data_IF_515157505882
#
_entry.id   IF_515157505882
#
_cell.length_a   1.000
_cell.length_b   1.000
_cell.length_c   1.000
_cell.angle_alpha   90.00
_cell.angle_beta   90.00
_cell.angle_gamma   90.00
#
_symmetry.space_group_name_H-M   'P 1'
#
loop_
_entity.id
_entity.type
_entity.pdbx_description
1 polymer ?
#
# COMPACT_ATOMS: atom_id res chain seq x y z
N UNK A 1 53.00 22.02 -8.23
CA UNK A 1 52.96 22.38 -6.84
C UNK A 1 51.72 21.62 -6.75
N UNK A 2 51.45 20.81 -5.51
CA UNK A 2 50.81 19.68 -5.16
C UNK A 2 49.55 20.25 -4.14
N UNK A 3 47.64 19.78 -4.30
CA UNK A 3 47.08 19.85 -3.13
C UNK A 3 46.93 21.16 -2.97
N UNK A 4 45.78 21.42 -1.95
CA UNK A 4 44.76 20.86 -1.03
C UNK A 4 43.33 21.22 -1.34
N UNK A 5 42.45 20.18 -1.31
CA UNK A 5 40.73 20.16 -1.23
C UNK A 5 40.00 20.63 0.48
N UNK A 6 39.35 20.92 0.42
CA UNK A 6 38.37 20.41 0.90
C UNK A 6 38.21 21.18 2.48
N UNK A 7 37.80 22.37 2.73
CA UNK A 7 37.24 22.87 4.27
C UNK A 7 35.92 22.36 4.05
N UNK A 8 35.85 21.40 5.19
CA UNK A 8 35.19 20.46 6.24
C UNK A 8 33.64 21.68 6.49
N UNK A 9 32.79 20.96 5.77
CA UNK A 9 31.35 21.62 6.94
C UNK A 9 30.57 20.29 7.04
N UNK A 10 31.41 19.70 8.33
CA UNK A 10 30.66 19.15 9.48
C UNK A 10 29.75 19.11 10.27
N UNK A 11 28.56 18.54 10.30
CA UNK A 11 27.13 18.70 11.88
C UNK A 11 26.26 19.73 11.37
N UNK A 12 25.10 19.08 11.16
CA UNK A 12 24.16 19.10 11.89
C UNK A 12 22.85 18.33 11.35
N UNK A 13 21.83 17.91 11.96
CA UNK A 13 21.86 16.22 12.01
C UNK A 13 21.11 15.61 11.24
N UNK A 14 21.62 13.89 10.77
CA UNK A 14 20.53 13.18 10.20
C UNK A 14 19.74 13.12 11.43
N UNK A 15 18.63 13.99 11.29
CA UNK A 15 17.27 13.58 11.52
C UNK A 15 16.92 12.73 9.83
N UNK A 16 17.22 11.31 10.15
CA UNK A 16 16.64 9.66 9.39
C UNK A 16 15.87 10.19 9.90
N UNK A 17 14.39 10.69 9.14
CA UNK A 17 13.39 10.23 8.98
C UNK A 17 13.65 8.89 8.87
N UNK A 18 13.37 7.65 9.19
CA UNK A 18 12.91 6.35 8.74
C UNK A 18 12.08 6.56 7.94
N UNK A 19 12.13 6.11 6.71
CA UNK A 19 11.22 6.40 5.31
C UNK A 19 10.34 5.50 6.00
N UNK A 20 9.09 6.15 6.16
CA UNK A 20 7.74 5.64 6.83
C UNK A 20 7.54 4.97 6.01
N UNK A 21 7.07 3.77 6.30
CA UNK A 21 6.78 2.68 5.96
C UNK A 21 5.62 3.05 4.88
N UNK A 22 4.75 4.37 4.81
CA UNK A 22 4.07 4.99 4.27
C UNK A 22 3.61 5.19 2.48
N UNK A 23 4.71 4.85 2.11
CA UNK A 23 5.51 5.15 0.90
C UNK A 23 4.47 3.37 0.04
N UNK A 24 5.12 2.33 0.68
CA UNK A 24 4.70 1.34 -0.31
C UNK A 24 3.96 0.13 0.90
N UNK A 25 3.05 0.57 1.57
CA UNK A 25 1.92 -0.28 2.65
C UNK A 25 1.76 -1.87 1.71
N UNK A 26 1.08 -0.85 0.80
CA UNK A 26 0.51 -2.27 -0.46
C UNK A 26 1.18 -3.40 -0.61
N UNK A 27 2.54 -3.06 -0.81
CA UNK A 27 3.43 -4.10 -1.75
C UNK A 27 4.18 -4.73 -0.19
N UNK A 28 4.14 -4.02 0.66
CA UNK A 28 4.42 -4.81 1.86
C UNK A 28 3.86 -5.49 2.67
N UNK A 29 2.54 -5.47 2.39
CA UNK A 29 1.26 -6.24 2.91
C UNK A 29 1.16 -7.54 1.77
N UNK A 30 1.24 -7.19 0.69
CA UNK A 30 0.94 -8.24 -0.60
C UNK A 30 2.14 -9.22 0.12
N UNK A 31 3.73 -8.86 0.40
CA UNK A 31 4.44 -9.57 0.79
C UNK A 31 4.52 -10.78 1.67
N UNK A 32 4.13 -9.81 3.02
CA UNK A 32 3.81 -10.55 4.39
C UNK A 32 2.72 -11.56 3.93
N UNK A 33 1.52 -11.64 3.46
CA UNK A 33 0.55 -12.50 2.54
C UNK A 33 1.16 -13.79 2.33
N UNK A 34 1.76 -13.53 0.74
CA UNK A 34 2.44 -14.26 -0.04
C UNK A 34 3.62 -14.93 0.76
N UNK A 35 4.45 -14.49 1.82
CA UNK A 35 5.50 -15.47 2.48
C UNK A 35 4.36 -16.17 3.70
N UNK A 36 3.48 -15.55 4.22
CA UNK A 36 2.41 -16.87 4.76
C UNK A 36 1.76 -17.86 3.31
N UNK A 37 1.20 -17.48 2.36
CA UNK A 37 0.50 -18.49 1.51
C UNK A 37 2.18 -19.54 1.45
N UNK A 38 2.98 -18.94 1.07
CA UNK A 38 3.99 -19.84 0.49
C UNK A 38 4.41 -21.02 1.77
N UNK A 39 4.03 -20.52 2.63
CA UNK A 39 4.49 -21.13 4.05
C UNK A 39 3.84 -22.78 3.99
N UNK A 40 2.93 -22.36 3.98
CA UNK A 40 1.31 -23.07 3.72
C UNK A 40 1.27 -24.10 2.12
N UNK A 41 1.83 -23.73 1.56
CA UNK A 41 2.31 -24.65 0.28
C UNK A 41 1.27 -24.03 -0.96
N UNK A 42 0.99 -22.94 -0.61
CA UNK A 42 0.36 -22.13 -1.53
C UNK A 42 0.31 -21.28 -2.49
N UNK A 43 -0.02 -21.20 -4.07
CA UNK A 43 0.55 -20.07 -4.91
C UNK A 43 0.38 -18.42 -4.58
N UNK A 44 1.45 -18.27 -4.60
CA UNK A 44 1.32 -16.37 -4.31
C UNK A 44 0.08 -15.33 -5.12
N UNK A 45 -0.40 -14.67 -4.59
CA UNK A 45 -1.01 -13.47 -5.01
C UNK A 45 -0.12 -12.45 -6.21
N UNK A 46 -0.59 -12.14 -7.01
CA UNK A 46 -0.30 -10.70 -7.62
C UNK A 46 -1.67 -10.12 -7.58
N UNK A 47 -0.96 -8.82 -7.39
CA UNK A 47 -1.70 -7.24 -7.70
C UNK A 47 -2.94 -7.40 -8.54
N UNK A 48 -4.37 -6.97 -8.56
CA UNK A 48 -5.18 -6.41 -9.96
C UNK A 48 -5.33 -5.36 -10.15
N UNK A 49 -5.24 -4.46 -11.17
CA UNK A 49 -5.78 -3.23 -10.96
C UNK A 49 -6.94 -2.66 -10.62
N UNK A 50 -8.06 -3.09 -10.66
CA UNK A 50 -9.24 -2.99 -10.92
C UNK A 50 -9.57 -3.22 -9.47
N UNK A 51 -8.73 -4.96 -8.68
CA UNK A 51 -9.95 -4.77 -7.27
C UNK A 51 -8.96 -3.85 -6.56
N UNK A 52 -7.82 -3.51 -6.90
CA UNK A 52 -6.72 -2.40 -5.81
C UNK A 52 -7.50 -1.19 -5.99
N UNK A 53 -8.25 -1.14 -7.18
CA UNK A 53 -8.80 0.53 -7.29
C UNK A 53 -10.49 0.00 -6.61
N UNK A 54 -11.12 -1.07 -6.42
CA UNK A 54 -11.88 -1.03 -6.11
C UNK A 54 -11.76 -0.89 -4.24
N UNK A 55 -10.60 -1.58 -4.05
CA UNK A 55 -10.45 -1.91 -2.21
C UNK A 55 -10.60 -0.64 -2.39
N UNK A 56 -9.18 0.39 -2.66
CA UNK A 56 -9.16 1.81 -2.25
C UNK A 56 -10.50 2.95 -2.01
N UNK A 57 -11.46 2.42 -3.52
CA UNK A 57 -12.15 3.44 -3.00
C UNK A 57 -13.56 3.11 -2.05
N UNK A 58 -13.55 2.39 -1.83
CA UNK A 58 -14.11 1.42 -0.58
C UNK A 58 -13.79 1.86 0.62
N UNK A 59 -12.12 1.99 1.20
CA UNK A 59 -11.46 2.49 2.09
C UNK A 59 -11.90 3.68 2.15
N UNK A 60 -11.91 4.55 1.18
CA UNK A 60 -12.12 5.78 1.22
C UNK A 60 -13.97 6.02 1.67
N UNK A 61 -14.60 5.17 1.80
CA UNK A 61 -16.22 5.39 1.81
C UNK A 61 -16.42 5.10 2.94
N UNK A 62 -15.74 4.08 3.62
CA UNK A 62 -15.43 3.74 4.77
C UNK A 62 -14.65 4.82 6.21
N UNK A 63 -13.89 5.33 5.27
CA UNK A 63 -13.48 6.40 6.30
C UNK A 63 -14.26 7.77 6.13
N UNK A 64 -14.66 7.89 5.02
CA UNK A 64 -16.16 9.24 5.00
C UNK A 64 -17.34 9.00 5.63
N UNK A 65 -17.76 8.04 5.89
CA UNK A 65 -18.88 7.59 6.26
C UNK A 65 -18.83 6.95 7.84
N UNK A 66 -17.76 7.17 8.03
CA UNK A 66 -17.19 6.49 9.96
C UNK A 66 -17.88 4.96 9.71
N UNK A 67 -18.21 4.14 8.84
CA UNK A 67 -18.83 2.96 8.84
C UNK A 67 -17.87 2.01 8.12
N UNK A 68 -17.47 1.15 8.78
CA UNK A 68 -16.34 -0.22 8.66
C UNK A 68 -17.76 -1.72 8.22
N UNK A 69 -17.66 -1.61 6.96
CA UNK A 69 -19.01 -2.55 6.77
C UNK A 69 -18.58 -3.13 5.25
N UNK A 70 -18.74 -4.32 5.08
CA UNK A 70 -19.00 -4.70 3.59
C UNK A 70 -19.09 -4.47 2.60
N UNK A 71 -20.79 -3.69 3.05
CA UNK A 71 -21.63 -2.61 2.02
C UNK A 71 -21.74 -1.50 2.34
N UNK A 72 -22.26 -0.53 0.76
CA UNK A 72 -22.21 0.66 1.15
C UNK A 72 -23.64 0.65 1.40
N UNK A 73 -24.05 2.30 1.71
CA UNK A 73 -25.22 2.33 1.82
C UNK A 73 -26.24 2.01 0.71
N UNK A 74 -25.74 2.36 -0.58
CA UNK A 74 -26.76 1.55 -1.61
C UNK A 74 -27.17 0.46 -1.56
N UNK A 75 -26.23 -0.74 -0.95
CA UNK A 75 -26.51 -2.06 -0.78
C UNK A 75 -25.31 -2.43 -1.44
N UNK A 76 -24.58 -1.94 -2.47
CA UNK A 76 -23.05 -2.60 -3.03
C UNK A 76 -22.47 -3.55 -2.00
N UNK A 77 -22.03 -4.68 -2.38
CA UNK A 77 -21.24 -5.33 -2.06
C UNK A 77 -19.95 -5.77 -2.65
N UNK A 78 -18.60 -6.10 -2.02
CA UNK A 78 -17.73 -6.44 -2.51
C UNK A 78 -17.74 -6.40 -3.95
N UNK A 79 -18.29 -7.71 -4.83
CA UNK A 79 -19.05 -7.97 -6.15
C UNK A 79 -19.02 -6.79 -7.38
N UNK A 80 -20.34 -6.10 -6.58
CA UNK A 80 -20.27 -5.23 -7.28
C UNK A 80 -19.94 -3.99 -7.68
N UNK A 81 -18.84 -3.66 -6.22
CA UNK A 81 -17.80 -2.82 -6.42
C UNK A 81 -16.40 -2.72 -7.52
N UNK A 82 -16.24 -4.40 -7.59
CA UNK A 82 -15.35 -5.22 -8.58
C UNK A 82 -15.84 -4.96 -9.52
N UNK A 83 -16.90 -5.15 -9.76
CA UNK A 83 -17.81 -5.11 -11.50
C UNK A 83 -17.54 -3.82 -11.84
N UNK A 84 -18.19 -2.63 -11.29
CA UNK A 84 -18.00 -1.40 -11.35
C UNK A 84 -16.19 -0.83 -11.39
N UNK A 85 -15.87 -1.44 -11.55
CA UNK A 85 -14.13 -1.33 -12.02
C UNK A 85 -13.67 -2.14 -12.83
N UNK A 86 -14.86 -2.52 -13.47
CA UNK A 86 -14.61 -3.64 -14.89
C UNK A 86 -13.70 -4.85 -14.55
N UNK A 87 -13.82 -5.55 -13.16
CA UNK A 87 -13.21 -6.72 -13.28
C UNK A 87 -14.35 -7.87 -13.74
N UNK A 88 -13.71 -8.61 -14.22
CA UNK A 88 -14.73 -9.50 -14.46
C UNK A 88 -14.38 -11.31 -14.21
#
# INVERSE_FOLDING_TARGET
MIGWATLVWLILPALRAERAHAQDDVTWLLNQINALRASQGLHTYALNPQLTAAAQAHSQYMSDTCDVSHYQSNGSGPIDRARAQGYT
#
